data_IF_388717149560
#
_entry.id   IF_388717149560
#
_cell.length_a   1.000
_cell.length_b   1.000
_cell.length_c   1.000
_cell.angle_alpha   90.00
_cell.angle_beta   90.00
_cell.angle_gamma   90.00
#
_symmetry.space_group_name_H-M   'P 1'
#
loop_
_entity.id
_entity.type
_entity.pdbx_description
1 polymer ?
#
# COMPACT_ATOMS: atom_id res chain seq x y z
N UNK A 1 -25.80 2.55 49.12
CA UNK A 1 -26.57 1.38 47.71
C UNK A 1 -26.18 -0.01 48.66
N UNK A 2 -27.25 -0.61 48.12
CA UNK A 2 -28.15 -1.78 48.36
C UNK A 2 -26.71 -3.22 49.17
N UNK A 3 -26.76 -3.73 50.08
CA UNK A 3 -26.52 -4.66 50.29
C UNK A 3 -26.61 -6.09 49.40
N UNK A 4 -27.97 -5.89 48.56
CA UNK A 4 -28.35 -6.56 47.67
C UNK A 4 -27.37 -7.20 46.24
N UNK A 5 -26.70 -5.56 45.81
CA UNK A 5 -25.86 -5.67 44.85
C UNK A 5 -24.53 -6.25 45.34
N UNK A 6 -24.47 -6.05 46.57
CA UNK A 6 -22.82 -6.87 47.00
C UNK A 6 -23.15 -8.08 47.03
N UNK A 7 -24.77 -8.70 48.00
CA UNK A 7 -24.41 -10.07 47.81
C UNK A 7 -24.61 -10.64 45.90
N UNK A 8 -25.40 -10.22 45.06
CA UNK A 8 -25.13 -10.24 43.60
C UNK A 8 -23.70 -10.54 42.70
N UNK A 9 -22.82 -9.60 43.54
CA UNK A 9 -21.96 -9.69 43.00
C UNK A 9 -20.76 -10.88 43.57
N UNK A 10 -21.04 -11.32 44.87
CA UNK A 10 -20.30 -12.26 45.37
C UNK A 10 -20.78 -13.34 44.89
N UNK A 11 -22.29 -13.79 44.58
CA UNK A 11 -22.58 -14.72 44.19
C UNK A 11 -22.02 -15.03 42.80
N UNK A 12 -21.79 -14.12 41.78
CA UNK A 12 -21.34 -14.13 40.60
C UNK A 12 -19.77 -14.25 40.75
N UNK A 13 -18.71 -13.68 41.88
CA UNK A 13 -17.95 -14.22 41.96
C UNK A 13 -17.62 -15.41 42.22
N UNK A 14 -18.26 -15.72 42.76
CA UNK A 14 -18.25 -17.43 43.51
C UNK A 14 -18.73 -18.68 42.45
N UNK A 15 -20.07 -17.93 41.41
CA UNK A 15 -20.12 -18.60 40.06
C UNK A 15 -18.80 -18.65 38.95
N UNK A 16 -18.19 -17.81 39.34
CA UNK A 16 -17.25 -17.55 38.12
C UNK A 16 -15.64 -18.70 38.46
N UNK A 17 -15.43 -18.70 39.84
CA UNK A 17 -14.72 -19.72 40.41
C UNK A 17 -14.53 -21.25 40.18
N UNK A 18 -16.14 -21.37 40.73
CA UNK A 18 -16.58 -22.37 40.76
C UNK A 18 -16.70 -23.30 39.31
N UNK A 19 -17.48 -22.53 37.84
CA UNK A 19 -17.22 -22.90 36.35
C UNK A 19 -15.23 -22.57 36.26
N UNK A 20 -14.67 -22.12 36.55
CA UNK A 20 -13.26 -22.13 36.10
C UNK A 20 -12.30 -22.48 37.03
N UNK A 21 -12.14 -23.37 37.53
CA UNK A 21 -11.35 -23.89 38.46
C UNK A 21 -10.18 -23.32 37.75
N UNK A 22 -9.27 -22.77 38.51
CA UNK A 22 -7.61 -22.50 37.87
C UNK A 22 -6.88 -22.73 37.08
N UNK A 23 -6.71 -22.99 35.90
CA UNK A 23 -5.93 -24.38 35.43
C UNK A 23 -4.64 -24.20 35.72
N UNK A 24 -4.26 -24.71 36.13
CA UNK A 24 -2.61 -24.42 36.74
C UNK A 24 -1.91 -24.25 35.44
N UNK A 25 -2.03 -24.29 34.63
CA UNK A 25 -1.21 -24.47 33.23
C UNK A 25 -1.16 -23.37 32.66
N UNK A 26 -2.12 -22.24 32.60
CA UNK A 26 -2.31 -21.20 31.61
C UNK A 26 -1.26 -20.03 32.25
N UNK A 27 -0.83 -19.99 33.50
CA UNK A 27 0.19 -19.34 34.13
C UNK A 27 1.86 -19.70 33.68
N UNK A 28 1.53 -20.89 33.67
CA UNK A 28 3.06 -21.46 32.67
C UNK A 28 3.18 -21.09 31.62
N UNK A 29 2.09 -21.42 30.79
CA UNK A 29 1.99 -21.08 29.41
C UNK A 29 2.24 -19.62 29.24
N UNK A 30 1.85 -18.65 29.79
CA UNK A 30 2.07 -17.52 29.42
C UNK A 30 3.24 -17.02 30.05
N UNK A 31 4.07 -17.04 31.17
CA UNK A 31 5.62 -16.90 31.47
C UNK A 31 6.54 -17.17 30.80
N UNK A 32 6.25 -18.68 29.77
CA UNK A 32 6.98 -19.23 29.02
C UNK A 32 6.77 -18.32 27.77
N UNK A 33 6.07 -17.71 27.03
CA UNK A 33 5.51 -17.05 26.16
C UNK A 33 5.91 -15.64 26.32
N UNK A 34 5.93 -14.97 27.67
CA UNK A 34 6.48 -13.95 27.65
C UNK A 34 8.06 -13.80 27.50
N UNK A 35 8.60 -14.58 28.61
CA UNK A 35 10.12 -14.88 28.24
C UNK A 35 10.60 -15.19 27.15
N UNK A 36 10.10 -16.17 26.07
CA UNK A 36 10.55 -16.33 24.67
C UNK A 36 10.46 -14.92 23.95
N UNK A 37 9.14 -14.26 24.08
CA UNK A 37 9.15 -12.92 23.29
C UNK A 37 10.11 -11.78 23.63
N UNK A 38 10.59 -11.83 25.17
CA UNK A 38 11.26 -10.79 25.78
C UNK A 38 12.70 -11.19 25.37
N UNK A 39 12.88 -12.66 25.09
CA UNK A 39 14.33 -12.70 24.28
C UNK A 39 14.63 -12.78 23.24
N UNK A 40 13.48 -12.89 22.03
CA UNK A 40 14.08 -12.23 20.59
C UNK A 40 13.54 -10.91 20.52
N UNK A 41 12.56 -10.25 21.45
CA UNK A 41 12.99 -8.91 21.39
C UNK A 41 14.16 -8.20 21.22
N UNK A 42 14.87 -8.31 22.49
CA UNK A 42 16.61 -8.08 23.17
C UNK A 42 17.36 -8.45 21.97
N UNK A 43 17.20 -9.95 21.15
CA UNK A 43 17.92 -10.29 20.16
C UNK A 43 17.92 -9.19 18.43
N UNK A 44 16.55 -9.04 18.90
CA UNK A 44 16.36 -8.36 17.31
C UNK A 44 17.23 -6.70 17.41
N UNK A 45 16.78 -5.94 18.42
CA UNK A 45 17.04 -5.02 19.28
C UNK A 45 18.80 -4.98 19.05
N UNK A 46 19.84 -5.88 19.33
CA UNK A 46 21.03 -6.30 19.14
C UNK A 46 21.61 -6.23 17.30
N UNK A 47 20.07 -7.34 16.92
CA UNK A 47 20.66 -7.13 15.74
C UNK A 47 20.64 -5.38 14.59
N UNK A 48 19.51 -4.74 14.82
CA UNK A 48 19.76 -3.30 14.48
C UNK A 48 20.43 -2.53 15.18
N UNK A 49 20.83 -2.47 16.17
CA UNK A 49 21.97 -1.70 16.72
C UNK A 49 23.46 -1.62 15.64
N UNK A 50 23.64 -3.40 15.65
CA UNK A 50 24.94 -3.73 14.54
C UNK A 50 24.73 -3.24 13.28
N UNK A 51 23.47 -3.32 12.39
CA UNK A 51 23.26 -2.88 11.58
C UNK A 51 23.24 -1.50 11.34
N UNK A 52 22.81 -0.90 12.29
CA UNK A 52 22.66 0.57 12.40
C UNK A 52 24.44 1.21 12.15
N UNK A 53 25.04 0.34 12.92
CA UNK A 53 26.35 0.87 13.47
C UNK A 53 27.67 0.56 11.95
N UNK A 54 26.69 -0.91 11.19
CA UNK A 54 27.35 -1.06 9.96
C UNK A 54 27.13 0.19 8.76
N UNK A 55 25.93 0.59 8.94
CA UNK A 55 25.53 1.91 7.55
C UNK A 55 26.29 2.60 8.18
N UNK A 56 26.36 3.61 9.71
CA UNK A 56 27.45 4.56 9.93
C UNK A 56 28.72 4.41 9.07
N UNK A 57 29.42 3.21 9.13
CA UNK A 57 30.82 3.21 8.61
C UNK A 57 30.57 3.29 7.46
N UNK A 58 29.94 2.85 6.45
CA UNK A 58 29.61 2.87 5.16
C UNK A 58 29.99 4.02 4.92
N UNK A 59 28.72 4.81 5.12
CA UNK A 59 28.78 5.68 4.96
C UNK A 59 30.05 7.28 5.15
N UNK A 60 30.16 7.03 6.20
CA UNK A 60 31.68 7.50 6.72
C UNK A 60 32.64 7.50 5.64
N UNK A 61 32.63 6.60 5.32
CA UNK A 61 34.28 5.65 4.39
C UNK A 61 33.56 6.06 2.83
N UNK A 62 31.84 6.56 2.61
CA UNK A 62 31.55 6.97 1.10
C UNK A 62 32.35 7.81 1.39
N UNK A 63 32.02 9.08 2.02
CA UNK A 63 32.08 10.75 2.40
C UNK A 63 33.97 10.54 2.25
N UNK A 64 34.62 10.49 2.99
CA UNK A 64 36.09 10.34 2.19
C UNK A 64 36.36 10.39 0.76
N UNK A 65 35.97 9.33 0.01
CA UNK A 65 36.44 9.04 -0.96
C UNK A 65 35.46 10.26 -1.92
N UNK A 66 34.07 10.41 -1.79
CA UNK A 66 34.35 11.96 -2.51
C UNK A 66 34.60 13.12 -2.47
N UNK A 67 35.28 13.38 -1.27
CA UNK A 67 36.66 14.60 -1.15
C UNK A 67 37.84 14.53 -1.96
N UNK A 68 38.05 13.50 -2.78
CA UNK A 68 39.18 13.17 -3.76
C UNK A 68 39.22 13.78 -5.47
N UNK A 69 37.71 14.48 -5.53
CA UNK A 69 37.91 14.87 -7.17
C UNK A 69 37.03 15.72 -7.03
N UNK A 70 37.92 17.05 -6.74
CA UNK A 70 37.97 18.64 -7.62
C UNK A 70 38.66 18.54 -8.81
N UNK A 71 38.40 18.51 -9.89
CA UNK A 71 39.36 19.53 -11.11
C UNK A 71 38.71 20.49 -11.56
N UNK A 72 39.82 21.72 -10.71
CA UNK A 72 39.59 23.14 -11.13
C UNK A 72 39.39 23.57 -12.61
N UNK A 73 38.97 24.56 -11.92
CA UNK A 73 38.31 25.47 -13.24
C UNK A 73 39.57 25.84 -14.55
N UNK A 74 38.89 26.10 -16.07
CA UNK A 74 39.22 27.44 -16.50
C UNK A 74 38.36 27.42 -18.16
N UNK A 75 37.70 28.48 -18.04
CA UNK A 75 36.73 28.71 -19.41
C UNK A 75 37.59 29.63 -20.55
N UNK A 76 37.45 28.80 -21.85
CA UNK A 76 37.78 29.62 -22.99
C UNK A 76 37.42 29.15 -24.15
N UNK A 77 36.62 29.89 -25.00
CA UNK A 77 35.78 29.79 -26.29
C UNK A 77 36.50 29.32 -27.77
N UNK A 78 35.80 28.71 -28.68
CA UNK A 78 35.57 29.01 -30.11
C UNK A 78 35.34 27.52 -30.64
N UNK A 79 34.60 27.56 -31.41
CA UNK A 79 34.46 26.72 -32.95
C UNK A 79 33.95 25.42 -33.49
N UNK A 80 33.36 25.28 -33.64
CA UNK A 80 32.98 24.26 -34.83
C UNK A 80 33.25 22.61 -34.70
N UNK A 81 32.36 21.94 -35.16
CA UNK A 81 32.61 20.55 -35.70
C UNK A 81 31.56 19.23 -34.85
N UNK A 82 30.17 19.63 -35.21
CA UNK A 82 29.27 18.36 -35.19
C UNK A 82 29.83 17.00 -35.28
N UNK A 83 29.97 16.16 -33.92
CA UNK A 83 29.83 14.17 -34.41
C UNK A 83 28.60 14.22 -33.36
N UNK A 84 27.73 13.92 -33.52
CA UNK A 84 26.53 13.68 -32.94
C UNK A 84 27.07 12.05 -32.71
N UNK A 85 27.56 11.69 -31.78
CA UNK A 85 27.73 10.39 -31.21
C UNK A 85 26.41 9.73 -31.02
N UNK A 86 25.79 8.94 -32.00
CA UNK A 86 24.39 8.38 -31.63
C UNK A 86 24.82 7.08 -30.65
N UNK A 87 24.36 8.01 -29.60
CA UNK A 87 24.21 7.12 -28.00
C UNK A 87 23.10 6.02 -28.60
N UNK A 88 23.63 4.62 -29.41
CA UNK A 88 22.46 3.89 -29.08
C UNK A 88 21.90 3.60 -28.25
N UNK A 89 20.87 3.92 -27.67
CA UNK A 89 20.28 4.05 -26.53
C UNK A 89 19.39 2.39 -26.77
N UNK A 90 19.94 1.58 -25.45
CA UNK A 90 19.32 0.39 -25.25
C UNK A 90 18.35 0.56 -25.36
N UNK A 91 17.01 0.17 -26.03
CA UNK A 91 15.56 0.46 -26.15
C UNK A 91 15.12 -1.12 -25.14
N UNK A 92 14.90 -1.06 -23.95
CA UNK A 92 13.99 -1.07 -22.75
C UNK A 92 12.88 -1.64 -24.01
N UNK A 93 12.59 -2.94 -23.63
CA UNK A 93 11.32 -3.89 -24.13
C UNK A 93 10.29 -2.73 -23.64
N UNK A 94 9.03 -2.09 -24.75
CA UNK A 94 8.71 -1.31 -24.33
C UNK A 94 7.38 -1.64 -23.16
N UNK A 95 6.95 -1.23 -22.01
CA UNK A 95 6.55 -1.53 -20.76
C UNK A 95 4.92 -1.47 -21.39
N UNK A 96 4.15 -2.81 -20.97
CA UNK A 96 3.24 -3.04 -22.04
C UNK A 96 2.26 -1.94 -21.28
N UNK A 97 1.35 -1.36 -22.26
CA UNK A 97 0.41 -0.52 -21.46
C UNK A 97 -0.40 -1.95 -20.32
N UNK A 98 -0.97 -1.57 -18.84
CA UNK A 98 -1.35 -1.85 -18.01
C UNK A 98 -2.65 -2.45 -18.29
N UNK A 99 -3.69 -3.49 -18.21
CA UNK A 99 -4.88 -3.96 -18.01
C UNK A 99 -5.90 -3.60 -17.19
N UNK A 100 -6.86 -2.74 -17.08
CA UNK A 100 -7.71 -2.83 -16.05
C UNK A 100 -8.90 -3.40 -16.07
N UNK A 101 -9.62 -4.37 -14.95
CA UNK A 101 -10.30 -5.65 -15.69
C UNK A 101 -11.72 -4.48 -14.38
N UNK A 102 -11.47 -3.59 -13.77
CA UNK A 102 -12.78 -3.00 -12.72
C UNK A 102 -12.12 -3.90 -11.74
N UNK A 103 -11.38 -4.47 -11.27
CA UNK A 103 -10.91 -4.82 -9.35
C UNK A 103 -10.33 -3.21 -9.03
N UNK A 104 -11.14 -3.04 -7.85
CA UNK A 104 -10.79 -1.95 -7.18
C UNK A 104 -9.17 -2.19 -6.50
N UNK A 105 -8.91 -3.20 -6.11
CA UNK A 105 -7.54 -3.35 -5.56
C UNK A 105 -6.20 -2.87 -6.38
N UNK A 106 -7.03 -3.36 -7.69
CA UNK A 106 -5.41 -3.12 -9.06
C UNK A 106 -5.70 -1.62 -9.09
N UNK A 107 -6.29 -0.92 -9.10
CA UNK A 107 -6.26 0.23 -9.22
C UNK A 107 -5.60 1.21 -9.79
N UNK A 108 -5.00 1.65 -8.14
CA UNK A 108 -3.61 2.12 -7.70
C UNK A 108 -2.87 1.96 -8.15
N UNK A 109 -2.24 0.77 -8.74
CA UNK A 109 -1.50 0.11 -9.43
C UNK A 109 -1.44 0.44 -11.12
N UNK A 110 -2.54 -0.13 -11.55
CA UNK A 110 -2.77 0.35 -12.81
C UNK A 110 -3.14 1.94 -13.10
N UNK A 111 -3.40 2.70 -12.03
CA UNK A 111 -3.48 3.80 -12.48
C UNK A 111 -2.10 4.55 -12.38
N UNK A 112 -1.05 4.29 -11.11
CA UNK A 112 0.49 4.76 -11.28
C UNK A 112 1.35 4.36 -12.84
N UNK A 113 1.06 2.73 -13.38
CA UNK A 113 1.60 2.48 -14.57
C UNK A 113 0.83 3.16 -15.38
N UNK A 114 -0.30 3.71 -15.29
CA UNK A 114 -1.02 3.72 -16.68
C UNK A 114 -0.32 5.65 -16.67
N UNK A 115 -0.07 6.40 -15.78
CA UNK A 115 0.59 7.66 -15.55
C UNK A 115 1.99 7.52 -16.05
N UNK A 116 2.75 6.71 -15.91
CA UNK A 116 4.63 6.59 -16.45
C UNK A 116 4.50 6.10 -17.56
N UNK A 117 3.47 5.09 -18.14
CA UNK A 117 3.66 4.93 -19.40
C UNK A 117 2.70 5.89 -20.62
N UNK A 118 1.43 6.65 -20.12
CA UNK A 118 0.62 7.43 -21.22
C UNK A 118 0.45 8.74 -20.61
N UNK A 119 0.28 8.76 -19.91
CA UNK A 119 -0.69 10.13 -19.06
C UNK A 119 0.40 11.37 -19.29
N UNK A 120 1.94 10.87 -18.83
CA UNK A 120 2.95 11.92 -18.17
C UNK A 120 3.40 11.87 -19.86
N UNK A 121 3.30 11.10 -21.10
CA UNK A 121 3.99 11.51 -22.45
C UNK A 121 3.15 12.39 -22.81
N UNK A 122 4.33 13.03 -24.08
CA UNK A 122 3.77 14.47 -24.54
C UNK A 122 2.94 13.63 -26.28
N UNK A 123 1.64 13.08 -25.43
CA UNK A 123 0.53 12.42 -26.61
C UNK A 123 -0.91 13.79 -26.23
N UNK A 124 -1.51 13.74 -27.57
CA UNK A 124 -2.62 14.22 -27.00
C UNK A 124 -4.14 13.93 -26.28
N UNK A 125 -4.68 14.78 -25.70
CA UNK A 125 -5.71 14.35 -24.77
C UNK A 125 -6.22 12.97 -25.52
N UNK A 126 -6.91 13.31 -26.73
CA UNK A 126 -7.14 12.14 -27.91
C UNK A 126 -6.71 11.15 -27.64
N UNK A 127 -5.57 11.02 -28.02
CA UNK A 127 -4.46 9.49 -27.96
C UNK A 127 -4.55 8.88 -26.94
N UNK A 128 -4.61 9.84 -25.89
CA UNK A 128 -4.62 9.41 -24.43
C UNK A 128 -5.26 8.60 -24.08
N UNK A 129 -6.80 9.40 -24.61
CA UNK A 129 -8.06 8.48 -24.50
C UNK A 129 -8.31 7.26 -24.97
N UNK A 130 -7.93 7.06 -26.19
CA UNK A 130 -7.75 6.05 -26.91
C UNK A 130 -7.14 4.86 -26.17
N UNK A 131 -5.86 5.06 -25.91
CA UNK A 131 -4.51 4.33 -24.72
C UNK A 131 -6.08 3.96 -23.45
N UNK A 132 -6.42 4.66 -22.85
CA UNK A 132 -7.53 4.47 -21.73
C UNK A 132 -7.97 3.28 -22.07
N UNK A 133 -8.61 3.89 -22.97
CA UNK A 133 -10.07 2.52 -23.60
C UNK A 133 -9.57 1.50 -24.21
N UNK A 134 -8.55 1.31 -24.68
CA UNK A 134 -7.92 0.05 -25.24
C UNK A 134 -7.59 -0.69 -23.77
N UNK A 135 -7.08 0.04 -22.42
CA UNK A 135 -6.26 -0.61 -21.47
C UNK A 135 -7.49 -0.89 -20.42
N UNK A 136 -8.89 -0.30 -20.65
CA UNK A 136 -9.75 -1.04 -20.09
C UNK A 136 -10.60 -2.58 -20.71
N UNK A 137 -11.21 -2.92 -19.84
CA UNK A 137 -11.89 -4.58 -20.15
C UNK A 137 -12.78 -4.83 -19.06
N UNK A 138 -14.01 -5.18 -19.39
CA UNK A 138 -14.90 -5.32 -18.76
C UNK A 138 -15.78 -4.57 -18.65
N UNK A 139 -16.27 -4.34 -17.34
CA UNK A 139 -17.08 -3.25 -16.82
C UNK A 139 -16.78 -1.67 -17.15
N UNK A 140 -15.39 -1.64 -16.42
CA UNK A 140 -14.85 -0.19 -16.61
C UNK A 140 -15.30 0.27 -18.07
N UNK A 141 -14.76 -0.41 -19.06
CA UNK A 141 -14.31 -0.25 -20.40
C UNK A 141 -16.41 0.15 -21.19
N UNK A 142 -17.14 -0.60 -20.20
CA UNK A 142 -18.88 -0.67 -20.56
C UNK A 142 -19.31 0.99 -20.36
N UNK A 143 -18.60 1.37 -18.99
CA UNK A 143 -18.82 2.26 -18.37
C UNK A 143 -18.30 3.94 -19.36
N UNK A 144 -16.77 3.56 -20.02
CA UNK A 144 -16.79 4.62 -20.91
C UNK A 144 -17.03 4.66 -22.00
N UNK A 145 -17.68 3.59 -22.39
CA UNK A 145 -18.32 3.61 -23.89
C UNK A 145 -19.64 4.71 -24.09
N UNK A 146 -19.75 5.21 -23.29
CA UNK A 146 -21.03 6.13 -22.52
C UNK A 146 -20.23 7.47 -22.80
N UNK A 147 -19.03 7.79 -22.87
CA UNK A 147 -18.93 8.94 -23.06
C UNK A 147 -18.22 9.28 -24.35
N UNK A 148 -18.12 10.03 -25.18
CA UNK A 148 -17.62 10.33 -26.77
C UNK A 148 -16.79 11.00 -26.51
N UNK A 149 -15.65 10.16 -27.81
CA UNK A 149 -14.20 10.31 -27.88
C UNK A 149 -13.62 11.93 -27.85
N UNK A 150 -13.62 12.49 -27.13
CA UNK A 150 -12.95 13.86 -27.14
C UNK A 150 -12.38 14.13 -26.19
N UNK A 151 -11.63 15.58 -26.28
CA UNK A 151 -10.66 16.40 -25.53
C UNK A 151 -10.92 16.22 -24.20
N UNK A 152 -12.52 17.00 -24.09
CA UNK A 152 -12.97 17.33 -23.16
C UNK A 152 -13.41 16.64 -22.14
N UNK A 153 -13.95 15.48 -23.02
CA UNK A 153 -13.69 13.97 -21.92
C UNK A 153 -13.10 13.14 -21.37
N UNK A 154 -11.55 13.14 -21.88
CA UNK A 154 -10.85 12.55 -21.14
C UNK A 154 -9.99 13.01 -19.49
N UNK A 155 -10.67 14.11 -19.64
CA UNK A 155 -10.36 14.73 -18.35
C UNK A 155 -11.59 14.42 -16.79
N UNK A 156 -12.82 14.39 -17.74
CA UNK A 156 -13.83 13.21 -17.26
C UNK A 156 -14.13 12.19 -17.14
N UNK A 157 -13.27 11.45 -17.67
CA UNK A 157 -13.55 9.71 -17.92
C UNK A 157 -12.36 9.94 -17.23
N UNK A 158 -11.45 10.01 -16.89
CA UNK A 158 -10.38 9.96 -15.62
C UNK A 158 -11.12 10.35 -14.15
N UNK A 159 -11.71 11.46 -14.09
CA UNK A 159 -12.30 11.23 -12.80
C UNK A 159 -13.25 10.51 -12.77
N UNK A 160 -14.32 10.68 -13.44
CA UNK A 160 -15.09 9.12 -13.81
C UNK A 160 -14.60 7.98 -12.76
N UNK A 161 -13.53 7.61 -13.42
CA UNK A 161 -13.29 6.37 -12.86
C UNK A 161 -12.23 6.22 -11.42
N UNK A 162 -11.44 7.43 -12.07
CA UNK A 162 -11.00 7.83 -10.33
C UNK A 162 -11.87 7.58 -8.59
N UNK A 163 -13.02 8.51 -9.18
CA UNK A 163 -14.23 8.73 -8.26
C UNK A 163 -14.68 7.22 -7.92
N UNK A 164 -14.97 6.49 -8.88
CA UNK A 164 -15.57 4.87 -8.57
C UNK A 164 -14.79 3.94 -8.21
N UNK A 165 -13.46 3.75 -8.41
CA UNK A 165 -12.14 2.83 -8.30
C UNK A 165 -11.18 3.43 -7.07
N UNK A 166 -10.53 4.21 -7.57
CA UNK A 166 -9.73 5.58 -6.27
C UNK A 166 -9.94 5.54 -5.10
N UNK A 167 -11.71 5.45 -4.89
CA UNK A 167 -12.18 5.59 -3.49
C UNK A 167 -12.29 4.40 -2.76
N UNK A 168 -10.95 4.47 -1.59
CA UNK A 168 -10.89 3.44 -1.28
C UNK A 168 -11.81 3.21 0.26
N UNK A 169 -12.74 4.35 0.46
CA UNK A 169 -13.93 4.31 1.24
C UNK A 169 -15.16 3.34 1.13
N UNK A 170 -15.23 3.74 -0.33
CA UNK A 170 -15.82 2.61 -0.94
C UNK A 170 -15.68 1.35 -0.82
N UNK A 171 -14.69 0.98 -1.30
CA UNK A 171 -13.97 -0.48 -1.09
C UNK A 171 -14.04 -1.07 0.15
N UNK A 172 -13.76 0.07 1.06
CA UNK A 172 -14.20 -0.62 2.64
C UNK A 172 -15.52 -1.05 2.72
N UNK A 173 -16.11 -0.01 2.07
CA UNK A 173 -18.17 0.01 2.54
C UNK A 173 -18.55 -1.64 1.71
N UNK A 174 -17.80 -2.00 0.71
CA UNK A 174 -18.15 -2.86 0.01
C UNK A 174 -17.52 -4.51 0.81
N UNK A 175 -16.56 -4.49 0.96
CA UNK A 175 -15.95 -4.98 2.08
C UNK A 175 -16.82 -5.51 3.34
N UNK A 176 -17.20 -4.21 3.87
CA UNK A 176 -18.07 -4.49 5.22
C UNK A 176 -19.39 -5.28 4.55
N UNK A 177 -19.70 -4.72 3.70
CA UNK A 177 -20.96 -5.64 3.05
C UNK A 177 -20.89 -6.95 3.37
N UNK A 178 -19.87 -7.31 2.64
CA UNK A 178 -19.41 -8.92 1.99
C UNK A 178 -18.91 -9.76 3.52
N UNK A 179 -18.48 -9.09 4.56
CA UNK A 179 -18.11 -9.13 5.81
C UNK A 179 -19.66 -9.59 6.10
N UNK A 180 -20.71 -8.84 6.35
CA UNK A 180 -22.14 -9.12 6.87
C UNK A 180 -22.96 -9.82 6.54
N UNK A 181 -22.53 -10.39 5.11
CA UNK A 181 -23.14 -11.02 4.41
C UNK A 181 -22.33 -13.11 4.74
N UNK A 182 -21.17 -12.91 4.61
CA UNK A 182 -20.30 -13.80 5.40
C UNK A 182 -20.23 -14.04 7.02
N UNK A 183 -20.87 -12.62 7.92
CA UNK A 183 -20.69 -13.33 9.09
C UNK A 183 -22.54 -14.22 9.31
N UNK A 184 -23.49 -13.62 8.45
CA UNK A 184 -25.04 -14.06 9.07
C UNK A 184 -25.16 -15.32 8.04
N UNK A 185 -24.55 -15.78 7.21
CA UNK A 185 -23.88 -17.40 6.94
C UNK A 185 -22.82 -17.89 7.23
N UNK A 186 -22.44 -18.78 8.01
CA UNK A 186 -21.54 -19.30 8.94
C UNK A 186 -20.99 -20.31 7.57
N UNK A 187 -19.59 -19.37 6.96
CA UNK A 187 -19.11 -19.55 5.56
C UNK A 187 -18.04 -20.65 6.70
N UNK A 188 -17.37 -21.55 5.58
CA UNK A 188 -16.07 -22.34 6.01
C UNK A 188 -14.69 -21.35 6.62
N UNK A 189 -14.24 -21.73 7.65
CA UNK A 189 -13.17 -21.08 8.23
C UNK A 189 -12.04 -20.37 7.33
N UNK A 190 -12.02 -20.89 6.17
CA UNK A 190 -10.96 -20.60 4.65
C UNK A 190 -11.58 -19.21 4.62
N UNK A 191 -12.69 -19.31 4.20
CA UNK A 191 -13.15 -17.63 3.33
C UNK A 191 -13.36 -16.75 4.23
N UNK A 192 -13.19 -17.01 6.07
CA UNK A 192 -13.31 -16.20 6.73
C UNK A 192 -11.62 -15.45 6.70
N UNK A 193 -11.03 -16.29 7.13
CA UNK A 193 -9.24 -16.20 6.79
C UNK A 193 -8.75 -15.14 5.57
N UNK A 194 -9.45 -15.35 4.27
CA UNK A 194 -8.84 -14.93 3.08
C UNK A 194 -9.68 -13.31 3.23
N UNK A 195 -10.78 -13.13 4.19
CA UNK A 195 -11.43 -11.79 4.55
C UNK A 195 -10.62 -11.38 4.92
N UNK A 196 -9.88 -11.65 6.01
CA UNK A 196 -9.39 -11.09 7.13
C UNK A 196 -7.90 -10.35 6.80
N UNK A 197 -7.14 -11.26 6.10
CA UNK A 197 -6.38 -10.97 4.66
C UNK A 197 -6.82 -10.09 3.85
N UNK A 198 -7.60 -9.69 3.55
CA UNK A 198 -8.38 -8.63 2.50
C UNK A 198 -8.44 -7.38 3.30
N UNK A 199 -8.91 -7.96 4.08
CA UNK A 199 -9.49 -6.58 5.68
C UNK A 199 -7.96 -5.92 6.26
N UNK A 200 -7.08 -6.60 6.54
CA UNK A 200 -5.74 -5.75 6.54
C UNK A 200 -4.88 -5.46 5.63
N UNK A 201 -4.99 -6.14 4.39
CA UNK A 201 -4.49 -5.18 3.54
C UNK A 201 -5.20 -3.89 3.21
N UNK A 202 -6.50 -3.92 2.98
CA UNK A 202 -7.19 -2.23 3.06
C UNK A 202 -6.89 -1.58 4.05
N UNK A 203 -6.66 -2.14 5.26
CA UNK A 203 -6.31 -1.13 6.56
C UNK A 203 -5.05 -0.47 6.55
N UNK A 204 -4.04 -1.59 6.01
CA UNK A 204 -2.78 -1.28 5.33
C UNK A 204 -2.44 0.06 4.45
N UNK A 205 -3.26 -0.27 3.96
CA UNK A 205 -3.38 0.53 2.26
C UNK A 205 -3.98 1.89 2.96
N UNK A 206 -5.25 2.16 4.16
CA UNK A 206 -5.54 3.26 3.95
C UNK A 206 -4.87 4.18 5.43
N UNK A 207 -4.17 3.47 6.31
CA UNK A 207 -3.07 4.17 7.04
C UNK A 207 -1.97 4.78 5.98
N UNK A 208 -1.66 4.47 5.37
CA UNK A 208 -0.43 4.27 3.93
C UNK A 208 -0.90 5.37 3.35
N UNK A 209 -2.17 5.87 2.90
CA UNK A 209 -3.06 6.87 2.23
C UNK A 209 -3.44 7.88 3.52
N UNK A 210 -3.90 7.62 4.74
CA UNK A 210 -4.09 8.68 5.67
C UNK A 210 -2.76 9.09 5.98
N UNK A 211 -1.68 8.74 6.27
CA UNK A 211 -0.26 9.36 6.82
C UNK A 211 0.36 9.99 4.96
N UNK A 212 -0.68 9.60 3.77
CA UNK A 212 0.13 10.46 2.97
C UNK A 212 -0.50 11.64 2.48
N UNK A 213 -1.51 11.60 2.88
CA UNK A 213 -2.37 13.16 2.91
C UNK A 213 -2.17 14.13 3.94
N UNK A 214 -1.80 13.42 5.69
CA UNK A 214 -0.78 13.92 6.18
C UNK A 214 0.01 14.78 5.92
N UNK A 215 0.97 14.12 5.10
CA UNK A 215 2.09 14.71 4.60
C UNK A 215 2.45 15.70 3.44
N UNK A 216 1.16 16.02 2.56
CA UNK A 216 1.03 16.23 1.29
C UNK A 216 0.40 18.15 1.49
N UNK A 217 -0.04 18.38 3.01
CA UNK A 217 -0.46 19.90 3.83
C UNK A 217 0.94 20.17 4.22
N UNK A 218 1.65 21.17 3.58
CA UNK A 218 2.69 21.75 4.24
C UNK A 218 2.93 22.73 3.24
#
# INVERSE_FOLDING_TARGET
MTTKIQHKLDELATMFEKTHPTLPYIEEEFTQYSSTTEKAIGNTFEYLVLLHARIQGFNAHAELLNTSHKPSTTNSGKDESTVTAVVKNLELPTIPIPTFNGDIWDWDNFWELFILNVHSQRLSELQKFNYLLSSLKGEPLQSMKKFQLTRQNYTKAIEFLTNKYGNSEELIRQLLRKMDKISLHSSPIQEQRRLLEDIEAIIGQLVQKGENVGNQST
#
